data_IF_481963216219
#
_entry.id   IF_481963216219
#
_cell.length_a   1.000
_cell.length_b   1.000
_cell.length_c   1.000
_cell.angle_alpha   90.00
_cell.angle_beta   90.00
_cell.angle_gamma   90.00
#
_symmetry.space_group_name_H-M   'P 1'
#
loop_
_entity.id
_entity.type
_entity.pdbx_description
1 polymer ?
#
# COMPACT_ATOMS: atom_id res chain seq x y z
N UNK A 1 16.61 -11.95 -73.59
CA UNK A 1 17.04 -11.41 -74.86
C UNK A 1 16.05 -11.77 -75.71
N UNK A 2 15.24 -11.23 -76.78
CA UNK A 2 14.32 -12.25 -78.15
C UNK A 2 15.04 -11.85 -79.42
N UNK A 3 14.79 -13.29 -80.00
CA UNK A 3 15.63 -13.49 -81.37
C UNK A 3 14.29 -14.21 -82.27
N UNK A 4 14.76 -13.39 -83.67
CA UNK A 4 14.50 -14.12 -85.22
C UNK A 4 15.19 -14.88 -86.02
N UNK A 5 15.11 -15.67 -85.70
CA UNK A 5 16.11 -16.66 -86.48
C UNK A 5 15.51 -17.87 -87.31
N UNK A 6 14.59 -17.52 -87.78
CA UNK A 6 13.64 -17.98 -89.16
C UNK A 6 12.93 -17.08 -90.03
N UNK A 7 13.08 -17.37 -91.12
CA UNK A 7 12.58 -16.01 -92.56
C UNK A 7 11.27 -16.33 -92.52
N UNK A 8 10.30 -16.82 -91.47
CA UNK A 8 9.45 -16.73 -91.36
C UNK A 8 8.61 -16.36 -89.51
N UNK A 9 9.53 -16.16 -89.08
CA UNK A 9 9.27 -15.46 -87.78
C UNK A 9 9.54 -14.29 -87.79
N UNK A 10 8.20 -13.30 -87.23
CA UNK A 10 7.98 -12.00 -86.64
C UNK A 10 7.76 -11.69 -86.00
N UNK A 11 7.92 -10.97 -85.02
CA UNK A 11 7.63 -10.49 -83.57
C UNK A 11 6.44 -9.41 -83.88
N UNK A 12 4.96 -9.48 -83.36
CA UNK A 12 4.10 -8.88 -83.51
C UNK A 12 3.69 -8.11 -82.33
N UNK A 13 2.23 -7.24 -82.07
CA UNK A 13 1.79 -6.79 -81.01
C UNK A 13 0.11 -6.74 -81.42
N UNK A 14 -0.74 -6.55 -80.38
CA UNK A 14 -2.00 -6.68 -80.60
C UNK A 14 -2.87 -5.87 -79.03
N UNK A 15 -3.56 -5.26 -78.97
CA UNK A 15 -4.67 -5.04 -78.10
C UNK A 15 -5.25 -5.96 -77.87
N UNK A 16 -5.86 -5.97 -76.34
CA UNK A 16 -6.60 -6.88 -75.86
C UNK A 16 -7.95 -6.32 -76.09
N UNK A 17 -8.14 -5.42 -75.94
CA UNK A 17 -9.60 -5.33 -76.57
C UNK A 17 -9.17 -3.61 -77.55
N UNK A 18 -10.80 -3.27 -77.51
CA UNK A 18 -10.71 -1.67 -78.61
C UNK A 18 -9.96 -0.34 -78.19
N UNK A 19 -9.39 0.22 -78.39
CA UNK A 19 -9.00 1.53 -77.90
C UNK A 19 -10.29 2.35 -77.34
N UNK A 20 -9.99 3.36 -77.06
CA UNK A 20 -11.16 4.32 -75.97
C UNK A 20 -11.08 5.52 -77.24
N UNK A 21 -9.85 5.95 -77.32
CA UNK A 21 -9.73 7.43 -78.42
C UNK A 21 -8.46 6.90 -79.32
N UNK A 22 -7.27 6.68 -79.22
CA UNK A 22 -6.39 6.62 -80.00
C UNK A 22 -5.37 5.46 -79.88
N UNK A 23 -5.03 4.46 -81.06
CA UNK A 23 -4.27 3.92 -81.31
C UNK A 23 -2.63 3.84 -80.61
N UNK A 24 -2.31 2.94 -80.11
CA UNK A 24 -0.59 3.17 -79.84
C UNK A 24 0.58 3.01 -80.73
N UNK A 25 1.07 4.32 -80.41
CA UNK A 25 2.50 4.54 -81.33
C UNK A 25 3.42 3.43 -80.59
N UNK A 26 4.26 2.92 -81.54
CA UNK A 26 5.68 2.11 -81.21
C UNK A 26 6.40 2.12 -81.71
N UNK A 27 7.59 1.99 -81.19
CA UNK A 27 8.98 2.03 -82.16
C UNK A 27 9.67 0.96 -81.83
N UNK A 28 10.32 -0.37 -82.88
CA UNK A 28 11.21 -1.32 -82.21
C UNK A 28 12.54 -1.07 -83.36
N UNK A 29 13.78 -1.47 -82.76
CA UNK A 29 15.15 -1.65 -83.52
C UNK A 29 15.88 -2.75 -82.56
N UNK A 30 16.48 -3.10 -83.62
CA UNK A 30 16.72 -4.34 -83.66
C UNK A 30 18.59 -4.41 -84.02
N UNK A 31 19.33 -5.48 -84.22
CA UNK A 31 20.54 -6.00 -84.91
C UNK A 31 20.15 -7.17 -85.76
N UNK A 32 20.39 -6.89 -87.05
CA UNK A 32 20.77 -8.47 -88.00
C UNK A 32 21.84 -8.71 -87.78
N UNK A 33 22.54 -10.10 -87.27
CA UNK A 33 23.14 -10.54 -87.15
C UNK A 33 23.31 -11.74 -88.93
N UNK A 34 24.67 -11.68 -89.59
CA UNK A 34 24.99 -12.67 -90.42
C UNK A 34 26.29 -13.33 -89.82
N UNK A 35 26.76 -14.28 -90.27
CA UNK A 35 28.22 -14.29 -90.25
C UNK A 35 28.92 -13.56 -90.34
N UNK A 36 29.24 -12.71 -90.49
CA UNK A 36 30.17 -11.17 -91.09
C UNK A 36 29.79 -10.20 -91.07
N UNK A 37 28.51 -9.56 -90.54
CA UNK A 37 27.86 -8.45 -90.54
C UNK A 37 26.93 -8.13 -89.48
N UNK A 38 27.14 -7.43 -88.94
CA UNK A 38 26.07 -6.37 -87.74
C UNK A 38 25.54 -5.52 -88.32
N UNK A 39 24.14 -5.45 -88.50
CA UNK A 39 23.41 -4.18 -89.72
C UNK A 39 22.55 -3.62 -88.58
N UNK A 40 22.33 -2.64 -87.96
CA UNK A 40 21.01 -2.00 -87.10
C UNK A 40 19.37 -1.19 -88.11
N UNK A 41 18.66 -2.43 -87.44
CA UNK A 41 17.46 -1.93 -88.23
C UNK A 41 16.04 -1.36 -87.43
N UNK A 42 15.07 -0.92 -87.97
CA UNK A 42 14.36 -0.17 -87.24
C UNK A 42 13.01 0.12 -87.98
N UNK A 43 11.67 0.13 -86.93
CA UNK A 43 10.39 0.33 -87.52
C UNK A 43 9.80 1.02 -86.27
N UNK A 44 8.77 1.84 -87.39
CA UNK A 44 8.10 2.63 -86.02
C UNK A 44 6.31 2.81 -86.79
N UNK A 45 5.68 3.02 -86.07
CA UNK A 45 4.19 2.60 -86.12
C UNK A 45 2.79 3.32 -85.40
N UNK A 46 1.67 2.23 -85.50
CA UNK A 46 0.64 2.22 -84.84
C UNK A 46 0.01 1.13 -84.52
N UNK A 47 -0.39 0.93 -83.34
CA UNK A 47 -1.30 -0.93 -83.28
C UNK A 47 -2.65 -0.39 -83.82
N UNK A 48 -3.37 -1.62 -84.58
CA UNK A 48 -4.34 -1.44 -84.82
C UNK A 48 -5.38 -1.99 -84.01
N UNK A 49 -5.94 -2.18 -82.63
CA UNK A 49 -6.83 -2.36 -82.05
C UNK A 49 -6.29 -3.98 -81.47
N UNK A 50 -7.32 -5.12 -81.74
CA UNK A 50 -7.63 -6.36 -81.43
C UNK A 50 -6.40 -6.85 -82.71
N UNK A 51 -6.16 -6.43 -83.82
CA UNK A 51 -5.60 -6.96 -84.69
C UNK A 51 -3.69 -7.25 -84.70
N UNK A 52 -3.29 -8.09 -84.98
CA UNK A 52 -1.99 -8.24 -84.58
C UNK A 52 -0.73 -7.14 -85.99
N UNK A 53 -0.14 -6.41 -85.73
CA UNK A 53 0.69 -5.36 -85.75
C UNK A 53 2.31 -5.69 -85.83
N UNK A 54 2.90 -5.95 -87.79
CA UNK A 54 4.31 -6.57 -87.28
C UNK A 54 5.30 -5.16 -86.67
N UNK A 55 5.82 -5.10 -85.26
CA UNK A 55 6.63 -4.67 -84.82
C UNK A 55 8.28 -5.04 -85.63
N UNK A 56 8.48 -6.32 -85.81
CA UNK A 56 9.74 -6.40 -86.32
C UNK A 56 9.09 -7.44 -87.51
N UNK A 57 9.57 -7.16 -88.34
CA UNK A 57 9.64 -8.23 -89.77
C UNK A 57 10.11 -9.53 -89.64
N UNK A 58 10.02 -10.46 -90.08
CA UNK A 58 11.02 -11.61 -90.24
C UNK A 58 12.34 -11.22 -90.89
N UNK A 59 13.48 -12.08 -90.18
CA UNK A 59 15.08 -11.73 -90.75
C UNK A 59 15.04 -12.35 -92.45
N UNK A 60 15.62 -11.75 -93.16
CA UNK A 60 16.19 -12.82 -94.41
C UNK A 60 17.06 -13.74 -94.45
N UNK A 61 17.11 -14.50 -95.28
CA UNK A 61 17.52 -16.00 -95.14
C UNK A 61 19.39 -15.83 -94.95
N UNK A 62 20.02 -16.51 -93.71
CA UNK A 62 20.84 -17.06 -93.17
C UNK A 62 21.40 -15.22 -92.15
N UNK A 63 20.37 -14.66 -91.90
CA UNK A 63 20.23 -13.65 -90.88
C UNK A 63 19.31 -14.09 -89.53
N UNK A 64 19.98 -14.21 -88.48
CA UNK A 64 19.41 -13.57 -87.46
C UNK A 64 18.81 -11.81 -86.96
N UNK A 65 18.14 -11.91 -86.30
CA UNK A 65 17.64 -10.98 -85.96
C UNK A 65 17.60 -10.69 -84.17
N UNK A 66 18.06 -9.93 -83.74
CA UNK A 66 17.90 -9.75 -82.11
C UNK A 66 17.31 -8.18 -81.59
N UNK A 67 16.01 -8.37 -81.13
CA UNK A 67 15.50 -7.38 -81.13
C UNK A 67 16.73 -6.17 -79.56
N UNK A 68 16.69 -5.15 -79.71
CA UNK A 68 17.49 -4.07 -78.93
C UNK A 68 16.54 -3.81 -77.64
N UNK A 69 15.84 -3.00 -79.23
CA UNK A 69 14.67 -2.25 -77.86
C UNK A 69 12.93 -2.42 -78.52
N UNK A 70 12.40 -2.37 -77.64
CA UNK A 70 10.61 -2.06 -77.97
C UNK A 70 9.81 -1.13 -77.15
N UNK A 71 9.40 -0.25 -77.52
CA UNK A 71 9.02 0.94 -77.06
C UNK A 71 7.25 1.04 -77.54
N UNK A 72 5.98 1.10 -76.59
CA UNK A 72 4.36 0.83 -77.12
C UNK A 72 4.13 2.32 -76.27
N UNK A 73 3.59 3.16 -76.29
CA UNK A 73 3.39 4.22 -75.62
C UNK A 73 1.92 4.33 -75.62
N UNK A 74 0.78 4.41 -74.70
CA UNK A 74 -0.21 4.45 -74.21
C UNK A 74 -0.83 5.61 -74.58
N UNK A 75 -0.95 6.44 -76.13
CA UNK A 75 -1.86 7.39 -76.34
C UNK A 75 -3.11 7.26 -76.22
N UNK A 76 -3.64 6.09 -75.57
CA UNK A 76 -5.25 6.22 -75.76
C UNK A 76 -5.59 6.69 -74.27
N UNK A 77 -6.45 6.80 -73.36
CA UNK A 77 -7.03 8.07 -72.35
C UNK A 77 -7.67 6.66 -71.69
N UNK A 78 -7.59 5.49 -71.81
CA UNK A 78 -7.62 4.50 -70.78
C UNK A 78 -6.48 3.43 -70.81
N UNK A 79 -6.59 2.48 -69.51
CA UNK A 79 -5.69 1.44 -69.80
C UNK A 79 -5.84 0.22 -70.59
N UNK A 80 -4.62 0.43 -71.53
CA UNK A 80 -4.39 -0.69 -73.10
C UNK A 80 -3.65 -2.01 -72.42
N UNK A 81 -4.19 -3.10 -72.62
CA UNK A 81 -3.69 -4.34 -72.25
C UNK A 81 -2.98 -4.56 -74.00
N UNK A 82 -1.45 -4.24 -73.30
CA UNK A 82 -0.68 -5.34 -74.87
C UNK A 82 -0.08 -6.55 -74.48
N UNK A 83 -0.69 -7.40 -75.54
CA UNK A 83 0.07 -8.89 -76.38
C UNK A 83 1.15 -8.62 -77.11
N UNK A 84 2.19 -9.09 -76.98
CA UNK A 84 3.41 -9.27 -77.55
C UNK A 84 3.61 -10.69 -77.89
N UNK A 85 3.77 -10.90 -79.17
CA UNK A 85 3.55 -12.19 -79.38
C UNK A 85 4.82 -12.81 -80.60
N UNK A 86 5.67 -13.92 -80.79
CA UNK A 86 6.19 -14.39 -82.08
C UNK A 86 4.75 -15.07 -82.95
N UNK A 87 4.99 -14.84 -84.38
CA UNK A 87 4.14 -15.22 -85.17
C UNK A 87 5.27 -16.09 -86.36
N UNK A 88 5.16 -16.98 -86.26
CA UNK A 88 6.01 -18.18 -87.23
C UNK A 88 5.32 -18.66 -88.21
N UNK A 89 4.51 -18.04 -89.26
CA UNK A 89 3.97 -18.76 -90.43
C UNK A 89 2.67 -18.86 -89.45
N UNK A 90 1.87 -18.34 -88.96
CA UNK A 90 0.54 -18.73 -88.76
C UNK A 90 0.83 -19.14 -86.71
N UNK A 91 1.83 -19.99 -86.92
CA UNK A 91 2.10 -20.31 -85.34
C UNK A 91 2.22 -19.00 -84.27
N UNK A 92 1.32 -18.77 -83.56
CA UNK A 92 1.66 -17.42 -82.53
C UNK A 92 1.87 -17.98 -81.41
N UNK A 93 2.71 -17.43 -80.81
CA UNK A 93 3.53 -17.77 -79.28
C UNK A 93 3.26 -16.51 -78.59
N UNK A 94 2.47 -16.31 -77.54
CA UNK A 94 2.66 -15.15 -76.62
C UNK A 94 3.84 -15.27 -75.87
N UNK A 95 4.35 -14.12 -75.52
CA UNK A 95 5.51 -13.39 -74.84
C UNK A 95 5.15 -12.57 -73.58
N UNK A 96 3.96 -11.65 -73.29
CA UNK A 96 3.66 -11.03 -72.80
C UNK A 96 2.35 -10.61 -72.84
N UNK A 97 1.68 -9.99 -72.02
CA UNK A 97 0.25 -9.62 -71.42
C UNK A 97 0.68 -8.52 -70.18
N UNK A 98 1.06 -7.19 -71.02
CA UNK A 98 0.52 -6.06 -70.16
C UNK A 98 -0.10 -5.12 -69.96
N UNK A 99 -0.51 -4.87 -69.20
CA UNK A 99 -1.34 -3.54 -68.63
C UNK A 99 -0.47 -2.27 -69.10
N UNK A 100 -0.71 -1.50 -69.58
CA UNK A 100 -0.26 -0.25 -69.67
C UNK A 100 -1.21 0.77 -69.27
N UNK A 101 -0.90 1.96 -68.36
CA UNK A 101 -1.63 3.13 -68.21
C UNK A 101 -1.77 3.90 -69.06
N UNK A 102 -3.02 5.08 -69.13
CA UNK A 102 -2.88 5.85 -70.20
C UNK A 102 -1.49 6.64 -70.08
N UNK A 103 -1.24 7.45 -70.81
CA UNK A 103 -0.20 7.81 -70.56
C UNK A 103 1.35 6.94 -70.06
N UNK A 104 1.52 6.09 -69.96
CA UNK A 104 2.36 5.01 -69.89
C UNK A 104 2.60 4.64 -71.05
N UNK A 105 4.53 4.07 -71.14
CA UNK A 105 4.73 3.47 -71.70
C UNK A 105 5.25 1.95 -71.26
N UNK A 106 5.12 0.83 -72.25
CA UNK A 106 5.76 -0.37 -72.30
C UNK A 106 6.94 -0.19 -72.86
N UNK A 107 8.25 -0.44 -71.77
CA UNK A 107 9.70 -0.86 -73.10
C UNK A 107 10.10 -1.63 -72.59
N UNK A 108 10.57 -2.59 -73.87
CA UNK A 108 11.51 -3.72 -73.35
C UNK A 108 13.03 -3.47 -73.43
N UNK A 109 13.85 -3.62 -73.38
CA UNK A 109 15.61 -3.32 -73.57
C UNK A 109 16.20 -5.03 -73.60
N UNK A 110 17.02 -4.94 -74.35
CA UNK A 110 17.67 -6.50 -74.42
C UNK A 110 18.77 -5.81 -73.29
N UNK A 111 18.64 -7.14 -72.28
CA UNK A 111 19.40 -7.59 -71.28
C UNK A 111 18.35 -7.12 -70.11
N UNK A 112 17.64 -6.20 -69.75
CA UNK A 112 16.19 -5.54 -68.96
C UNK A 112 15.05 -6.30 -68.97
N UNK A 113 14.71 -6.93 -69.98
CA UNK A 113 13.10 -7.41 -70.61
C UNK A 113 11.76 -5.98 -70.34
N UNK A 114 10.95 -6.55 -70.07
CA UNK A 114 9.80 -5.78 -70.20
C UNK A 114 9.63 -4.64 -69.02
N UNK A 115 9.24 -3.64 -69.09
CA UNK A 115 8.88 -2.82 -68.47
C UNK A 115 8.37 -2.23 -68.14
N UNK A 116 7.19 -1.54 -67.88
CA UNK A 116 5.90 -0.04 -67.65
C UNK A 116 6.59 0.71 -66.85
N UNK A 117 6.94 2.38 -67.84
CA UNK A 117 6.75 3.40 -67.24
C UNK A 117 5.70 4.40 -67.00
N UNK A 118 5.17 4.52 -65.67
CA UNK A 118 3.82 5.45 -66.01
C UNK A 118 4.51 7.54 -66.58
N UNK A 119 3.07 7.94 -66.41
CA UNK A 119 3.58 9.32 -67.06
C UNK A 119 3.93 10.17 -66.36
N UNK A 120 4.76 9.96 -64.73
CA UNK A 120 5.24 10.45 -63.85
C UNK A 120 6.97 10.13 -64.45
N UNK A 121 7.46 9.25 -65.00
CA UNK A 121 8.32 8.60 -65.21
C UNK A 121 9.17 7.23 -64.34
N UNK A 122 7.86 6.51 -63.49
CA UNK A 122 8.48 5.59 -62.48
C UNK A 122 8.42 4.09 -63.24
N UNK A 123 9.24 3.57 -62.68
CA UNK A 123 8.37 2.02 -63.36
C UNK A 123 7.86 1.42 -62.20
N UNK A 124 6.63 0.83 -62.74
CA UNK A 124 5.41 0.32 -62.51
C UNK A 124 5.29 -0.91 -61.91
N UNK A 125 6.75 -1.78 -62.67
CA UNK A 125 6.77 -3.37 -62.23
C UNK A 125 8.05 -3.53 -62.42
N UNK A 126 8.94 -3.29 -61.47
CA UNK A 126 10.39 -3.84 -61.27
C UNK A 126 9.62 -5.07 -59.86
N UNK A 127 10.12 -6.58 -60.43
CA UNK A 127 9.84 -7.15 -58.66
C UNK A 127 11.18 -6.78 -58.38
N UNK A 128 11.29 -6.21 -57.43
CA UNK A 128 12.00 -6.32 -56.40
C UNK A 128 12.04 -6.93 -55.38
N UNK A 129 12.31 -8.15 -55.27
CA UNK A 129 11.52 -9.44 -54.22
C UNK A 129 12.44 -8.35 -52.80
N UNK A 130 13.29 -7.61 -52.50
CA UNK A 130 13.91 -6.81 -51.48
C UNK A 130 13.69 -5.88 -51.00
N UNK A 131 12.73 -4.76 -50.18
CA UNK A 131 12.23 -3.53 -49.54
C UNK A 131 10.97 -2.83 -50.13
N UNK A 132 9.93 -3.03 -49.80
CA UNK A 132 9.23 -2.14 -48.43
C UNK A 132 8.78 -0.81 -49.22
N UNK A 133 7.75 -0.55 -49.10
CA UNK A 133 6.65 0.15 -48.40
C UNK A 133 5.47 -0.48 -48.21
N UNK A 134 5.40 -1.66 -47.37
CA UNK A 134 3.65 -1.84 -46.01
C UNK A 134 3.49 -0.66 -46.03
N UNK A 135 2.51 -0.12 -46.18
CA UNK A 135 1.78 0.57 -45.67
C UNK A 135 1.28 -0.17 -44.29
N UNK A 136 2.03 0.31 -43.19
CA UNK A 136 1.58 -0.62 -42.08
C UNK A 136 -0.11 0.04 -41.38
N UNK A 137 -0.57 1.07 -42.15
CA UNK A 137 -2.29 1.51 -42.27
C UNK A 137 -3.22 0.37 -42.85
N UNK A 138 -2.44 -0.25 -43.90
CA UNK A 138 -3.25 -1.45 -44.81
C UNK A 138 -3.43 -2.77 -44.20
N UNK A 139 -2.08 -2.90 -43.24
CA UNK A 139 -1.97 -4.37 -42.26
C UNK A 139 -3.24 -4.34 -41.13
N UNK A 140 -3.02 -3.64 -40.55
CA UNK A 140 -4.05 -3.05 -39.26
C UNK A 140 -5.69 -3.48 -39.51
N UNK A 141 -6.24 -3.60 -40.70
CA UNK A 141 -7.12 -3.47 -41.02
C UNK A 141 -7.85 -5.30 -41.26
N UNK A 142 -7.17 -6.19 -41.71
CA UNK A 142 -7.08 -7.71 -41.88
C UNK A 142 -6.89 -8.56 -40.52
N UNK A 143 -6.74 -8.08 -39.09
CA UNK A 143 -6.46 -9.23 -38.38
C UNK A 143 -5.70 -10.28 -38.34
N UNK A 144 -3.86 -9.13 -38.91
CA UNK A 144 -3.22 -10.28 -39.01
C UNK A 144 -2.05 -10.14 -37.72
N UNK A 145 -2.15 -11.83 -37.01
CA UNK A 145 -1.22 -11.73 -35.53
C UNK A 145 -0.01 -11.32 -36.35
N UNK A 146 0.74 -10.74 -35.61
CA UNK A 146 2.26 -10.41 -35.90
C UNK A 146 2.99 -11.90 -34.97
N UNK A 147 3.74 -12.68 -35.20
CA UNK A 147 4.16 -13.25 -34.31
C UNK A 147 5.67 -13.03 -33.83
N UNK A 148 6.00 -11.67 -34.29
CA UNK A 148 7.45 -11.32 -34.38
C UNK A 148 7.00 -10.09 -33.15
N UNK A 149 8.48 -9.82 -32.55
CA UNK A 149 8.32 -9.07 -31.47
C UNK A 149 8.46 -7.51 -32.01
N UNK A 150 8.06 -6.54 -31.62
CA UNK A 150 8.08 -5.15 -32.05
C UNK A 150 9.16 -4.79 -31.38
N UNK A 151 10.31 -4.83 -31.94
CA UNK A 151 11.81 -4.05 -31.02
C UNK A 151 11.71 -2.34 -31.78
N UNK A 152 11.04 -1.72 -31.11
CA UNK A 152 11.02 -0.05 -31.51
C UNK A 152 12.12 0.49 -30.73
N UNK A 153 13.23 0.80 -30.93
CA UNK A 153 14.06 1.42 -30.36
C UNK A 153 13.90 3.56 -29.93
N UNK A 154 12.80 3.32 -30.34
CA UNK A 154 12.20 4.85 -29.96
C UNK A 154 10.86 5.24 -29.46
N UNK A 155 10.71 3.63 -28.69
CA UNK A 155 9.07 3.47 -28.20
C UNK A 155 8.20 3.26 -28.77
N UNK A 156 7.20 2.72 -28.03
CA UNK A 156 5.91 2.83 -29.24
C UNK A 156 4.37 3.26 -28.86
N UNK A 157 4.76 4.55 -29.81
CA UNK A 157 3.78 5.94 -29.36
C UNK A 157 2.05 5.26 -30.20
N UNK A 158 1.65 5.29 -28.91
CA UNK A 158 -0.11 4.49 -29.33
C UNK A 158 -1.49 5.76 -29.43
N UNK A 159 -0.91 6.67 -30.27
CA UNK A 159 -1.90 7.71 -30.42
C UNK A 159 -3.73 7.25 -30.95
N UNK A 160 -4.29 7.25 -30.37
CA UNK A 160 -6.05 7.07 -30.27
C UNK A 160 -6.75 6.03 -29.84
N UNK A 161 -6.05 5.02 -28.44
CA UNK A 161 -6.71 3.75 -28.38
C UNK A 161 -5.97 3.63 -26.97
N UNK A 162 -6.35 2.53 -25.92
CA UNK A 162 -5.31 1.69 -25.42
C UNK A 162 -4.44 0.81 -25.75
N UNK A 163 -3.43 0.58 -25.19
CA UNK A 163 -2.78 -1.01 -24.95
C UNK A 163 -3.06 -2.10 -24.46
N UNK A 164 -3.76 -2.93 -25.11
CA UNK A 164 -4.48 -3.86 -24.28
C UNK A 164 -3.60 -5.20 -24.90
N UNK A 165 -2.79 -5.24 -23.85
CA UNK A 165 -1.68 -6.52 -23.24
C UNK A 165 -2.18 -7.71 -23.15
N UNK A 166 -2.69 -8.87 -23.33
CA UNK A 166 -3.11 -9.92 -22.88
C UNK A 166 -1.72 -11.00 -21.88
N UNK A 167 -2.07 -11.35 -21.71
CA UNK A 167 -1.36 -12.26 -20.46
C UNK A 167 -0.48 -11.50 -19.42
N UNK A 168 0.74 -11.77 -18.91
CA UNK A 168 1.40 -11.52 -18.08
C UNK A 168 2.32 -10.72 -18.76
N UNK A 169 2.52 -9.14 -18.18
CA UNK A 169 3.13 -7.71 -19.32
C UNK A 169 4.19 -7.45 -18.37
N UNK A 170 5.45 -7.32 -18.56
CA UNK A 170 6.55 -6.63 -18.06
C UNK A 170 6.71 -5.21 -18.49
N UNK A 171 6.64 -4.11 -17.84
CA UNK A 171 6.74 -2.66 -18.15
C UNK A 171 8.30 -2.45 -17.42
N UNK A 172 9.23 -2.91 -18.01
CA UNK A 172 10.34 -2.61 -17.36
C UNK A 172 10.86 -0.85 -17.78
N UNK A 173 10.27 -0.16 -17.18
CA UNK A 173 11.07 1.81 -17.45
C UNK A 173 12.07 1.84 -16.52
N UNK A 174 13.19 2.09 -16.84
CA UNK A 174 14.39 2.57 -16.38
C UNK A 174 13.62 3.65 -15.63
N UNK A 175 12.87 4.46 -15.73
CA UNK A 175 12.66 5.60 -14.69
C UNK A 175 11.16 5.40 -14.13
N UNK A 176 10.39 6.03 -14.48
CA UNK A 176 9.00 6.14 -14.19
C UNK A 176 8.09 5.54 -15.32
N UNK A 177 6.72 4.83 -14.58
CA UNK A 177 5.50 4.75 -15.26
C UNK A 177 4.56 5.82 -15.20
N UNK A 178 4.49 6.57 -16.11
CA UNK A 178 3.35 8.16 -16.25
C UNK A 178 2.14 7.15 -17.05
N UNK A 179 1.11 7.68 -15.43
CA UNK A 179 0.07 7.28 -15.47
C UNK A 179 -1.09 8.62 -15.66
N UNK A 180 -1.51 9.36 -16.64
CA UNK A 180 -2.23 10.72 -16.40
C UNK A 180 -3.39 10.69 -15.72
N UNK A 181 -4.21 9.36 -15.69
CA UNK A 181 -5.44 9.05 -15.16
C UNK A 181 -5.35 7.85 -13.85
N UNK A 182 -6.54 7.13 -13.78
CA UNK A 182 -6.85 6.34 -12.75
C UNK A 182 -5.83 5.29 -13.12
N UNK A 183 -5.05 4.69 -12.14
CA UNK A 183 -5.20 3.18 -12.14
C UNK A 183 -6.36 2.45 -11.60
N UNK A 184 -6.61 1.67 -12.48
CA UNK A 184 -8.07 0.55 -11.86
C UNK A 184 -7.59 -1.23 -11.98
N UNK A 185 -7.25 -1.61 -10.81
CA UNK A 185 -6.65 -3.48 -11.08
C UNK A 185 -8.57 -4.01 -10.62
N UNK A 186 -8.13 -5.16 -11.23
CA UNK A 186 -9.13 -6.34 -10.93
C UNK A 186 -9.60 -6.35 -9.14
N UNK A 187 -10.70 -6.72 -9.10
CA UNK A 187 -11.04 -7.49 -8.23
C UNK A 187 -10.09 -8.34 -7.42
N UNK A 188 -9.66 -8.82 -6.23
CA UNK A 188 -8.42 -9.27 -5.73
C UNK A 188 -7.21 -9.44 -5.99
N UNK A 189 -6.77 -7.73 -7.15
CA UNK A 189 -5.83 -7.53 -7.48
C UNK A 189 -5.07 -6.68 -6.47
N UNK A 190 -3.29 -6.79 -6.64
CA UNK A 190 -2.88 -6.42 -5.65
C UNK A 190 -1.18 -5.57 -6.93
N UNK A 191 -0.43 -4.06 -6.17
CA UNK A 191 0.50 -4.06 -6.68
C UNK A 191 1.58 -4.24 -5.94
N UNK A 192 2.46 -4.62 -6.11
CA UNK A 192 3.59 -5.42 -5.05
C UNK A 192 4.75 -5.91 -6.09
N UNK A 193 5.85 -6.08 -5.03
CA UNK A 193 6.82 -6.86 -5.55
C UNK A 193 6.71 -8.68 -5.63
N UNK A 194 5.76 -8.85 -5.76
CA UNK A 194 4.95 -10.57 -5.45
C UNK A 194 4.11 -11.07 -4.50
N UNK A 195 3.37 -12.09 -4.12
CA UNK A 195 2.62 -12.67 -3.75
C UNK A 195 2.87 -12.58 -2.32
N UNK A 196 3.93 -12.99 -2.08
CA UNK A 196 4.96 -13.23 -1.07
C UNK A 196 5.74 -12.18 -0.18
N UNK A 197 5.24 -10.66 -0.72
CA UNK A 197 6.42 -9.79 -0.89
C UNK A 197 5.12 -8.56 -0.06
N UNK A 198 5.98 -7.43 0.21
CA UNK A 198 5.41 -6.14 0.16
C UNK A 198 4.20 -6.21 -0.74
N UNK A 199 2.90 -5.92 -0.91
CA UNK A 199 1.91 -5.34 -1.72
C UNK A 199 0.94 -4.10 -1.23
N UNK A 200 0.58 -3.24 -2.16
CA UNK A 200 -0.47 -3.07 -1.59
C UNK A 200 -1.90 -4.08 -2.43
N UNK A 201 -2.97 -4.30 -1.79
CA UNK A 201 -4.21 -5.30 -2.30
C UNK A 201 -5.19 -4.26 -2.25
N UNK A 202 -6.31 -4.26 -3.21
CA UNK A 202 -7.43 -4.07 -2.93
C UNK A 202 -8.67 -4.70 -3.06
N UNK A 203 -9.24 -4.92 -2.21
CA UNK A 203 -10.39 -6.21 -1.99
C UNK A 203 -11.69 -5.50 -2.08
N UNK A 204 -12.52 -6.00 -2.30
CA UNK A 204 -14.17 -5.41 -2.32
C UNK A 204 -15.07 -6.26 -1.95
N UNK A 205 -14.59 -7.57 -0.53
CA UNK A 205 -15.40 -8.47 0.06
C UNK A 205 -15.71 -7.72 1.40
N UNK A 206 -17.01 -6.93 0.39
CA UNK A 206 -18.43 -6.70 1.38
C UNK A 206 -18.08 -5.22 1.94
N UNK A 207 -16.94 -4.75 2.17
CA UNK A 207 -16.22 -3.15 2.55
C UNK A 207 -14.77 -3.01 1.45
N UNK A 208 -14.86 -1.73 0.66
CA UNK A 208 -13.87 -1.37 -0.11
C UNK A 208 -12.53 -0.99 1.16
N UNK A 209 -11.89 -1.95 0.75
CA UNK A 209 -10.81 -2.16 1.52
C UNK A 209 -8.84 -1.95 1.27
N UNK A 210 -8.24 -0.82 1.34
CA UNK A 210 -7.24 -1.24 0.89
C UNK A 210 -6.15 -2.13 2.32
N UNK A 211 -5.32 -2.78 1.42
CA UNK A 211 -4.94 -3.62 2.85
C UNK A 211 -2.77 -3.71 2.29
N UNK A 212 -2.13 -3.20 3.52
CA UNK A 212 -1.05 -3.40 3.02
C UNK A 212 -0.47 -4.81 3.41
N UNK A 213 0.09 -5.64 3.14
CA UNK A 213 0.29 -6.88 3.19
C UNK A 213 1.44 -7.44 3.18
N UNK A 214 1.76 -8.21 3.99
CA UNK A 214 3.69 -8.54 4.00
C UNK A 214 4.70 -7.67 3.96
N UNK A 215 4.27 -6.06 4.67
CA UNK A 215 5.02 -5.24 4.04
C UNK A 215 5.23 -4.29 5.17
N UNK A 216 5.78 -3.70 5.80
CA UNK A 216 6.52 -2.39 6.59
C UNK A 216 5.54 -1.23 5.79
N UNK A 217 4.56 -0.52 6.56
CA UNK A 217 4.11 0.29 6.17
C UNK A 217 4.59 1.93 7.33
N UNK A 218 5.46 2.74 6.81
CA UNK A 218 6.28 3.66 7.17
C UNK A 218 5.62 5.35 6.74
N UNK A 219 5.56 6.30 7.31
CA UNK A 219 5.67 7.79 7.27
C UNK A 219 6.56 8.20 7.19
N UNK A 220 7.68 8.68 6.59
CA UNK A 220 8.83 9.49 6.37
C UNK A 220 10.02 8.51 5.31
N UNK A 221 10.66 8.92 5.41
CA UNK A 221 12.11 9.26 4.22
C UNK A 221 13.23 7.88 4.89
N UNK A 222 13.22 7.62 5.71
CA UNK A 222 14.08 6.28 6.98
C UNK A 222 13.02 5.03 6.91
N UNK A 223 13.79 3.77 6.67
CA UNK A 223 13.42 2.68 6.54
C UNK A 223 12.70 2.63 7.99
N UNK A 224 11.40 1.75 8.03
CA UNK A 224 10.56 1.28 9.01
C UNK A 224 10.92 0.77 9.32
N UNK A 225 11.05 0.39 11.22
CA UNK A 225 11.48 -0.40 11.84
C UNK A 225 10.58 -1.20 12.61
N UNK A 226 9.14 -1.14 11.98
CA UNK A 226 7.89 -1.89 12.73
C UNK A 226 6.55 -1.94 12.06
N UNK A 227 5.93 -2.60 11.97
CA UNK A 227 4.87 -2.95 10.53
C UNK A 227 3.74 -1.23 10.66
N UNK A 228 3.72 -0.45 11.39
CA UNK A 228 3.22 0.89 11.16
C UNK A 228 4.58 1.98 11.84
N UNK A 229 4.80 2.83 11.21
CA UNK A 229 5.97 3.39 11.42
C UNK A 229 5.93 4.85 10.94
N UNK A 230 4.38 5.44 12.76
CA UNK A 230 4.44 6.96 12.60
C UNK A 230 5.68 8.25 12.92
N UNK A 231 6.09 8.41 12.14
CA UNK A 231 7.18 9.67 12.51
C UNK A 231 6.76 10.77 12.26
N UNK A 232 6.82 12.26 13.12
CA UNK A 232 6.24 13.30 13.02
C UNK A 232 7.54 14.03 12.24
N UNK A 233 7.34 14.17 10.80
CA UNK A 233 8.70 15.09 10.45
C UNK A 233 9.13 16.16 11.01
N UNK A 234 8.39 16.83 11.89
CA UNK A 234 8.49 17.86 12.61
C UNK A 234 7.94 18.25 14.13
N UNK A 235 8.41 19.25 15.13
CA UNK A 235 7.82 18.87 16.44
C UNK A 235 6.81 19.52 16.75
N UNK A 236 6.52 20.19 15.35
CA UNK A 236 5.26 21.31 15.75
C UNK A 236 4.13 20.45 14.82
N UNK A 237 4.13 19.20 14.53
CA UNK A 237 2.91 18.42 14.24
C UNK A 237 3.01 17.21 14.71
N UNK A 238 1.53 16.70 15.14
CA UNK A 238 1.20 15.48 15.92
C UNK A 238 1.50 14.10 14.66
N UNK A 239 2.13 13.19 15.33
CA UNK A 239 1.90 12.24 14.54
C UNK A 239 1.24 11.68 14.18
N UNK A 240 -0.22 11.24 15.05
CA UNK A 240 -1.22 10.54 15.00
C UNK A 240 -2.30 11.00 15.64
N UNK A 241 -3.30 11.56 14.52
CA UNK A 241 -4.41 11.72 15.25
C UNK A 241 -5.38 10.52 14.80
N UNK A 242 -6.27 9.85 15.93
CA UNK A 242 -7.64 9.40 15.74
C UNK A 242 -8.76 9.96 16.24
N UNK A 243 -9.32 10.56 15.48
CA UNK A 243 -10.66 11.24 15.53
C UNK A 243 -11.99 10.28 15.28
N UNK A 244 -13.32 10.51 15.69
CA UNK A 244 -14.37 9.65 16.03
C UNK A 244 -15.66 10.47 15.93
N UNK A 245 -16.29 9.88 15.38
CA UNK A 245 -17.99 10.58 15.75
C UNK A 245 -18.19 10.51 17.43
N UNK A 246 -19.08 11.83 17.89
CA UNK A 246 -19.40 12.19 18.68
C UNK A 246 -19.63 10.96 20.03
N UNK A 247 -19.85 10.39 19.61
CA UNK A 247 -20.07 9.02 20.73
C UNK A 247 -20.04 7.73 20.67
N UNK A 248 -18.40 7.11 20.72
CA UNK A 248 -18.22 6.68 19.71
C UNK A 248 -18.40 4.96 20.81
N UNK A 249 -19.16 3.86 20.30
CA UNK A 249 -19.57 2.67 21.19
C UNK A 249 -18.27 1.75 21.25
N UNK A 250 -17.09 1.77 20.76
CA UNK A 250 -15.89 1.18 20.90
C UNK A 250 -14.66 1.80 21.37
N UNK A 251 -13.71 1.67 21.61
CA UNK A 251 -12.26 2.50 22.08
C UNK A 251 -12.15 2.86 21.00
N UNK A 252 -11.10 4.32 20.95
CA UNK A 252 -10.57 4.88 19.85
C UNK A 252 -9.67 4.27 19.48
N UNK A 253 -8.69 3.28 20.65
CA UNK A 253 -7.84 2.92 20.38
C UNK A 253 -7.66 1.77 21.23
N UNK A 254 -7.60 0.90 20.80
CA UNK A 254 -7.64 -0.83 21.28
C UNK A 254 -5.97 -1.66 20.58
N UNK A 255 -5.50 -2.09 22.06
CA UNK A 255 -4.24 -2.90 22.01
C UNK A 255 -4.51 -4.31 22.08
N UNK A 256 -4.92 -5.33 20.71
CA UNK A 256 -5.13 -6.13 21.49
C UNK A 256 -4.17 -7.28 21.28
N UNK A 257 -4.15 -8.82 21.79
CA UNK A 257 -3.28 -9.75 22.25
C UNK A 257 -3.95 -10.87 21.84
N UNK A 258 -3.41 -11.58 20.26
CA UNK A 258 -4.78 -12.69 19.81
C UNK A 258 -5.85 -12.18 19.77
N UNK A 259 -6.51 -11.17 19.30
CA UNK A 259 -8.14 -10.96 18.65
C UNK A 259 -8.30 -10.56 20.55
N UNK A 260 -7.87 -10.42 21.40
CA UNK A 260 -8.56 -9.88 22.95
C UNK A 260 -7.91 -8.93 23.35
N UNK A 261 -8.31 -7.60 23.86
CA UNK A 261 -8.06 -6.09 24.50
C UNK A 261 -7.46 -6.23 25.31
N UNK A 262 -6.33 -5.62 25.51
CA UNK A 262 -5.94 -5.41 26.62
C UNK A 262 -5.66 -4.37 27.20
N UNK A 263 -4.74 -3.10 26.46
CA UNK A 263 -4.70 -1.78 26.72
C UNK A 263 -6.01 -1.43 25.63
N UNK A 264 -6.53 -0.02 26.23
CA UNK A 264 -7.54 0.51 25.60
C UNK A 264 -7.42 2.20 25.92
N UNK A 265 -8.12 3.12 24.88
CA UNK A 265 -7.94 4.52 25.21
C UNK A 265 -9.51 5.05 24.77
N UNK A 266 -10.69 4.71 25.46
CA UNK A 266 -11.62 5.10 25.13
C UNK A 266 -12.40 6.67 25.74
N UNK A 267 -13.15 7.13 24.81
CA UNK A 267 -13.93 8.47 25.19
C UNK A 267 -15.49 8.33 25.29
N UNK A 268 -16.02 8.69 26.29
CA UNK A 268 -17.51 8.82 26.79
C UNK A 268 -17.97 10.56 26.69
N UNK A 269 -19.25 10.36 26.39
CA UNK A 269 -20.21 11.47 26.74
C UNK A 269 -19.62 12.46 27.57
N UNK A 270 -19.03 12.17 29.00
CA UNK A 270 -18.82 12.81 30.17
C UNK A 270 -17.57 12.19 30.79
N UNK A 271 -16.53 11.19 29.90
CA UNK A 271 -15.28 10.46 30.64
C UNK A 271 -14.15 10.34 29.24
N UNK A 272 -13.12 10.17 30.27
CA UNK A 272 -12.03 9.94 29.03
C UNK A 272 -11.09 9.05 30.09
N UNK A 273 -10.87 7.68 29.54
CA UNK A 273 -10.06 6.93 30.43
C UNK A 273 -8.82 6.26 29.74
N UNK A 274 -7.94 5.61 29.88
CA UNK A 274 -7.00 4.98 30.17
C UNK A 274 -7.30 3.73 30.72
N UNK A 275 -7.44 2.55 30.05
CA UNK A 275 -7.90 1.70 30.79
C UNK A 275 -6.26 0.03 30.97
N UNK A 276 -6.01 -0.22 31.67
CA UNK A 276 -5.29 -1.35 31.31
C UNK A 276 -6.54 -2.43 31.64
N UNK A 277 -7.00 -3.34 30.49
CA UNK A 277 -8.54 -4.43 30.70
C UNK A 277 -7.67 -5.76 31.50
N UNK A 278 -8.66 -6.20 32.45
CA UNK A 278 -8.27 -7.52 32.88
C UNK A 278 -8.30 -8.44 31.65
N UNK A 279 -7.20 -9.49 31.99
CA UNK A 279 -7.01 -10.57 31.16
C UNK A 279 -7.48 -11.46 32.15
N UNK A 280 -8.77 -11.81 32.47
CA UNK A 280 -9.07 -12.92 33.43
C UNK A 280 -9.04 -14.21 32.57
N UNK A 281 -9.36 -14.84 33.13
CA UNK A 281 -8.99 -16.60 32.73
C UNK A 281 -10.11 -17.17 32.17
N UNK A 282 -11.24 -16.60 32.49
CA UNK A 282 -12.55 -16.67 32.75
C UNK A 282 -13.91 -15.68 32.14
N UNK A 283 -14.86 -15.66 31.70
CA UNK A 283 -15.28 -14.62 31.05
C UNK A 283 -16.16 -13.55 31.87
N UNK A 284 -15.25 -13.02 32.79
CA UNK A 284 -15.90 -12.47 33.96
C UNK A 284 -15.06 -10.60 33.61
N UNK A 285 -15.58 -9.84 34.16
CA UNK A 285 -14.65 -8.45 34.14
C UNK A 285 -14.01 -8.52 35.54
N UNK A 286 -12.56 -9.12 35.75
CA UNK A 286 -11.78 -8.93 36.90
C UNK A 286 -11.01 -7.72 37.29
N UNK A 287 -10.26 -7.63 38.62
CA UNK A 287 -9.66 -7.04 38.78
C UNK A 287 -9.03 -6.19 37.47
N UNK A 288 -9.11 -4.34 37.71
CA UNK A 288 -8.66 -3.87 36.89
C UNK A 288 -8.38 -2.47 36.95
N UNK A 289 -7.65 -1.99 36.63
CA UNK A 289 -6.69 -0.70 36.80
C UNK A 289 -6.97 0.73 35.70
N UNK A 290 -7.90 1.37 36.14
CA UNK A 290 -8.37 2.62 35.29
C UNK A 290 -7.46 4.04 35.26
N UNK A 291 -6.68 5.08 34.58
CA UNK A 291 -6.78 6.14 35.01
C UNK A 291 -8.18 6.68 34.29
N UNK A 292 -8.43 8.02 35.10
CA UNK A 292 -9.92 8.76 34.57
C UNK A 292 -9.54 10.05 34.60
N UNK A 293 -10.06 10.85 34.28
CA UNK A 293 -10.44 12.03 34.40
C UNK A 293 -11.91 12.40 34.54
N UNK A 294 -12.19 13.20 35.55
CA UNK A 294 -13.82 13.47 35.42
C UNK A 294 -13.87 15.41 35.67
N UNK A 295 -13.97 15.75 34.49
CA UNK A 295 -14.34 17.04 33.98
C UNK A 295 -15.57 17.11 32.67
N UNK A 296 -16.81 17.71 33.20
CA UNK A 296 -16.87 18.53 32.46
C UNK A 296 -16.76 20.35 32.59
N UNK A 297 -16.44 20.82 31.75
CA UNK A 297 -15.80 22.19 31.99
C UNK A 297 -16.52 23.31 32.54
N UNK A 298 -17.43 23.21 33.09
CA UNK A 298 -18.44 23.91 34.31
C UNK A 298 -17.65 23.34 35.52
N UNK A 299 -18.07 22.02 35.60
CA UNK A 299 -17.73 21.42 37.61
C UNK A 299 -16.37 20.83 37.50
N UNK A 300 -15.30 21.15 37.26
CA UNK A 300 -14.06 20.16 37.26
C UNK A 300 -13.99 19.51 38.47
N UNK A 301 -13.49 18.25 38.81
CA UNK A 301 -13.27 17.86 39.61
C UNK A 301 -11.54 16.72 39.64
N UNK A 302 -11.03 15.84 40.59
CA UNK A 302 -9.80 15.87 40.30
C UNK A 302 -9.92 14.48 39.36
N UNK A 303 -8.91 14.58 38.56
CA UNK A 303 -8.25 13.09 38.44
C UNK A 303 -8.06 12.47 39.38
N UNK A 304 -8.12 11.02 39.00
CA UNK A 304 -8.28 10.02 39.92
C UNK A 304 -7.76 8.74 39.36
N UNK A 305 -7.26 7.67 39.71
CA UNK A 305 -6.64 6.23 39.33
C UNK A 305 -8.07 5.06 40.35
N UNK A 306 -8.63 4.28 39.53
CA UNK A 306 -9.38 3.49 40.09
C UNK A 306 -8.87 2.23 39.88
N UNK A 307 -9.13 1.39 41.09
CA UNK A 307 -8.92 0.06 41.63
C UNK A 307 -9.91 -0.94 41.58
N UNK A 308 -10.30 -1.67 40.86
CA UNK A 308 -11.57 -2.63 40.89
C UNK A 308 -11.32 -4.06 41.57
N UNK A 309 -11.80 -4.24 42.29
CA UNK A 309 -11.86 -5.63 43.05
C UNK A 309 -12.57 -6.47 42.24
N UNK A 310 -12.29 -8.16 42.51
CA UNK A 310 -13.14 -9.14 42.09
C UNK A 310 -14.81 -8.83 41.94
N UNK A 311 -15.43 -8.28 42.99
CA UNK A 311 -16.84 -8.00 42.72
C UNK A 311 -16.72 -6.92 41.39
N UNK A 312 -16.36 -6.35 41.04
CA UNK A 312 -16.48 -5.21 40.22
C UNK A 312 -16.41 -3.63 40.92
N UNK A 313 -16.71 -3.98 42.40
CA UNK A 313 -16.17 -2.66 42.86
C UNK A 313 -15.14 -1.80 42.71
N UNK A 314 -15.19 -0.23 43.01
CA UNK A 314 -14.21 0.42 42.21
C UNK A 314 -13.48 1.15 43.69
N UNK A 315 -12.39 1.87 43.82
CA UNK A 315 -11.15 2.10 44.79
C UNK A 315 -10.83 3.23 44.18
N UNK A 316 -11.50 4.58 44.07
CA UNK A 316 -10.57 5.70 43.75
C UNK A 316 -9.49 6.41 44.58
N UNK A 317 -8.56 6.84 43.78
CA UNK A 317 -7.55 7.58 44.71
C UNK A 317 -7.23 8.67 44.32
N UNK A 318 -7.41 9.93 44.87
CA UNK A 318 -7.05 11.48 44.32
C UNK A 318 -6.79 12.56 45.08
N UNK A 319 -5.78 13.26 44.99
CA UNK A 319 -5.39 14.40 45.65
C UNK A 319 -6.88 15.41 45.62
N UNK A 320 -7.57 15.40 46.87
CA UNK A 320 -8.32 16.87 46.88
C UNK A 320 -7.98 18.10 46.44
N UNK A 321 -9.07 19.39 46.50
CA UNK A 321 -8.91 20.28 46.38
C UNK A 321 -7.58 21.08 47.52
N UNK A 322 -7.78 20.19 48.63
CA UNK A 322 -6.79 21.23 50.19
C UNK A 322 -5.47 19.92 50.15
N UNK A 323 -4.82 19.44 48.52
CA UNK A 323 -4.10 19.02 48.65
C UNK A 323 -3.68 17.58 49.27
N UNK A 324 -4.56 17.06 50.15
CA UNK A 324 -4.70 15.56 50.72
C UNK A 324 -5.03 14.60 49.63
N UNK A 325 -3.89 13.47 49.62
CA UNK A 325 -4.51 12.39 49.29
C UNK A 325 -6.24 11.47 49.37
N UNK A 326 -6.33 10.97 48.73
CA UNK A 326 -8.09 10.86 49.42
C UNK A 326 -7.84 9.19 48.93
N UNK A 327 -8.88 7.91 49.52
CA UNK A 327 -8.95 6.83 48.97
C UNK A 327 -10.68 6.64 49.56
N UNK A 328 -11.56 6.21 48.52
CA UNK A 328 -13.08 6.15 48.33
C UNK A 328 -13.54 5.36 47.20
N UNK A 329 -14.63 4.80 47.83
CA UNK A 329 -15.60 3.80 46.73
C UNK A 329 -16.43 4.52 45.55
N UNK A 330 -16.46 5.56 45.63
CA UNK A 330 -16.94 6.34 44.57
C UNK A 330 -16.15 7.31 44.54
N UNK A 331 -16.48 7.94 42.82
CA UNK A 331 -15.10 8.76 42.14
C UNK A 331 -15.63 9.99 42.64
N UNK A 332 -14.10 10.84 42.76
CA UNK A 332 -14.44 12.37 42.76
C UNK A 332 -14.92 13.36 41.57
N UNK A 333 -15.60 14.07 41.94
CA UNK A 333 -16.62 14.78 41.48
C UNK A 333 -16.31 16.32 42.30
N UNK A 334 -16.68 17.60 41.33
CA UNK A 334 -16.89 18.75 42.16
C UNK A 334 -17.30 18.78 43.43
N UNK A 335 -18.32 18.32 43.95
CA UNK A 335 -19.40 18.29 45.27
C UNK A 335 -18.97 17.30 45.99
N UNK A 336 -17.95 16.34 45.78
CA UNK A 336 -17.70 15.50 46.59
C UNK A 336 -15.98 15.44 46.83
N UNK A 337 -15.45 16.40 46.52
CA UNK A 337 -14.05 16.18 45.89
C UNK A 337 -12.96 15.99 47.55
N UNK A 338 -13.79 16.25 48.96
CA UNK A 338 -13.16 16.34 50.32
C UNK A 338 -13.61 15.04 50.81
N UNK A 339 -14.33 14.08 49.95
CA UNK A 339 -15.28 12.79 50.88
C UNK A 339 -13.84 11.41 50.50
N UNK A 340 -14.36 10.53 51.57
CA UNK A 340 -13.51 9.20 51.78
C UNK A 340 -12.18 9.90 52.69
N UNK A 341 -11.32 9.33 53.01
CA UNK A 341 -10.31 8.81 53.60
C UNK A 341 -9.30 9.41 52.89
N UNK A 342 -8.48 10.44 54.17
CA UNK A 342 -7.09 11.20 53.64
C UNK A 342 -6.13 10.05 54.17
N UNK A 343 -5.48 9.51 53.14
CA UNK A 343 -4.13 8.79 53.50
C UNK A 343 -3.10 9.46 54.24
N UNK A 344 -2.85 9.19 54.97
CA UNK A 344 -1.74 9.44 55.96
C UNK A 344 -2.30 10.61 57.01
N UNK A 345 -3.40 10.89 57.21
CA UNK A 345 -3.71 11.54 58.45
C UNK A 345 -4.69 10.87 59.71
N UNK A 346 -3.81 10.68 60.41
CA UNK A 346 -4.76 10.42 61.76
C UNK A 346 -5.27 11.47 62.85
N UNK A 347 -6.12 12.33 62.19
CA UNK A 347 -7.10 13.36 63.09
C UNK A 347 -7.26 12.45 64.59
N UNK A 348 -6.91 13.65 65.85
CA UNK A 348 -6.80 13.44 67.40
C UNK A 348 -7.52 14.57 67.48
N UNK A 349 -8.40 15.17 66.73
CA UNK A 349 -9.49 16.36 67.20
C UNK A 349 -10.45 16.14 67.76
N UNK A 350 -11.26 16.76 68.77
CA UNK A 350 -12.23 16.22 69.48
C UNK A 350 -13.33 16.25 68.84
N UNK A 351 -13.81 17.02 68.08
CA UNK A 351 -15.26 16.99 67.12
C UNK A 351 -15.59 15.63 66.91
N UNK A 352 -14.14 15.01 66.38
CA UNK A 352 -13.91 13.87 65.51
C UNK A 352 -14.26 12.64 66.68
N UNK A 353 -14.53 12.73 67.41
CA UNK A 353 -14.58 11.86 68.64
C UNK A 353 -16.09 11.97 69.66
N UNK A 354 -16.57 11.15 70.02
CA UNK A 354 -17.54 10.93 71.04
C UNK A 354 -17.16 10.68 72.23
N UNK A 355 -17.20 11.72 73.19
CA UNK A 355 -16.56 11.69 74.30
C UNK A 355 -17.50 11.21 75.57
N UNK A 356 -17.05 9.42 75.85
CA UNK A 356 -17.80 8.71 76.53
C UNK A 356 -17.74 9.15 78.15
N UNK A 357 -16.84 10.08 78.28
CA UNK A 357 -16.97 10.34 79.74
C UNK A 357 -14.69 10.75 80.06
N UNK A 358 -14.83 11.38 81.67
CA UNK A 358 -13.48 10.83 81.96
C UNK A 358 -12.36 9.86 81.74
N UNK A 359 -11.91 10.01 81.15
CA UNK A 359 -10.18 8.67 81.07
C UNK A 359 -10.78 7.83 82.58
N UNK A 360 -10.06 6.83 82.76
CA UNK A 360 -9.89 5.85 83.83
C UNK A 360 -8.92 6.97 84.90
N UNK A 361 -9.69 6.42 86.23
CA UNK A 361 -9.45 7.19 87.30
C UNK A 361 -7.25 7.23 87.49
N UNK A 362 -7.15 8.39 87.96
CA UNK A 362 -5.51 8.28 88.00
C UNK A 362 -4.87 6.93 88.82
N UNK A 363 -5.88 6.42 89.94
CA UNK A 363 -5.27 5.62 90.66
C UNK A 363 -5.45 3.96 90.37
N UNK A 364 -6.58 4.01 89.30
CA UNK A 364 -6.61 2.92 88.38
C UNK A 364 -5.90 2.83 87.71
N UNK A 365 -5.36 3.85 86.79
CA UNK A 365 -4.16 3.90 85.48
C UNK A 365 -2.80 3.84 86.36
N UNK A 366 -2.57 4.33 87.51
CA UNK A 366 -0.93 3.61 88.32
C UNK A 366 -1.29 1.97 88.54
N UNK A 367 -2.24 2.15 89.00
CA UNK A 367 -2.23 0.28 89.18
C UNK A 367 -2.01 -0.68 88.10
N UNK A 368 -3.08 0.12 87.20
CA UNK A 368 -2.90 -0.73 85.37
C UNK A 368 -1.21 -1.09 84.69
N UNK A 369 -0.82 0.22 84.61
CA UNK A 369 0.61 0.61 84.72
C UNK A 369 1.53 -0.05 85.48
N UNK A 370 1.52 -0.40 87.20
CA UNK A 370 2.11 -0.95 87.40
C UNK A 370 1.92 -2.76 87.73
N UNK A 371 1.00 -3.14 86.91
CA UNK A 371 0.57 -4.37 86.62
C UNK A 371 1.21 -5.33 85.69
N UNK A 372 1.83 -3.73 84.59
CA UNK A 372 2.30 -4.33 82.80
C UNK A 372 3.63 -5.21 83.27
N UNK A 373 3.21 -6.44 82.41
CA UNK A 373 4.38 -7.09 82.31
C UNK A 373 5.20 -7.01 81.25
N UNK A 374 6.79 -6.20 81.19
CA UNK A 374 8.01 -6.36 80.29
C UNK A 374 8.71 -7.34 80.05
N UNK A 375 8.66 -7.71 78.81
CA UNK A 375 9.48 -9.11 78.53
C UNK A 375 10.20 -9.08 77.64
N UNK A 376 11.09 -9.67 77.68
CA UNK A 376 12.33 -9.98 76.60
C UNK A 376 11.38 -10.80 75.90
N UNK A 377 11.45 -10.71 74.63
CA UNK A 377 11.11 -11.38 73.11
C UNK A 377 12.22 -11.09 72.12
N UNK A 378 11.67 -11.98 71.15
CA UNK A 378 12.62 -12.04 69.49
C UNK A 378 11.25 -12.61 68.49
N UNK A 379 10.74 -11.56 67.62
CA UNK A 379 9.75 -12.10 66.16
C UNK A 379 10.05 -13.20 66.00
N UNK A 380 9.14 -14.09 65.62
CA UNK A 380 9.26 -14.94 65.20
C UNK A 380 9.98 -15.65 63.92
N UNK A 381 9.33 -14.46 62.86
CA UNK A 381 9.98 -14.35 61.74
C UNK A 381 11.31 -13.78 61.47
N UNK A 382 12.09 -13.52 60.27
CA UNK A 382 13.41 -12.86 60.04
C UNK A 382 13.26 -11.40 59.73
N UNK A 383 12.23 -10.81 59.61
CA UNK A 383 11.96 -9.43 59.36
C UNK A 383 13.08 -8.65 60.17
N UNK A 384 13.15 -9.22 61.58
CA UNK A 384 14.26 -8.10 62.40
C UNK A 384 15.64 -8.59 62.44
N UNK A 385 16.61 -8.66 61.72
CA UNK A 385 18.06 -9.08 61.81
C UNK A 385 18.80 -7.80 62.37
N UNK A 386 20.27 -8.59 63.38
CA UNK A 386 21.10 -7.77 63.36
C UNK A 386 22.07 -7.40 62.39
N UNK A 387 22.79 -6.51 62.02
CA UNK A 387 24.15 -6.63 61.26
C UNK A 387 24.76 -7.53 61.09
N UNK A 388 24.81 -8.55 62.22
CA UNK A 388 25.59 -10.07 62.11
C UNK A 388 24.57 -11.30 61.61
N UNK A 389 23.23 -10.76 61.48
CA UNK A 389 22.58 -11.98 60.92
C UNK A 389 21.48 -12.57 62.37
N UNK A 390 22.09 -12.02 63.62
CA UNK A 390 21.73 -12.56 64.55
C UNK A 390 19.68 -11.73 65.01
N UNK A 391 19.01 -12.76 65.03
CA UNK A 391 17.68 -12.08 65.77
C UNK A 391 18.01 -10.97 66.93
N UNK A 392 17.70 -9.39 66.89
CA UNK A 392 17.98 -9.08 67.85
C UNK A 392 16.76 -9.18 69.11
N UNK A 393 17.24 -9.13 70.44
CA UNK A 393 16.35 -8.86 71.44
C UNK A 393 15.73 -7.68 71.66
N UNK A 394 14.66 -7.80 72.26
CA UNK A 394 13.63 -6.69 72.30
C UNK A 394 13.60 -6.68 73.54
N UNK A 395 12.77 -5.62 74.32
CA UNK A 395 11.96 -5.84 76.03
C UNK A 395 11.07 -5.21 75.37
N UNK A 396 10.18 -5.23 75.74
CA UNK A 396 8.95 -4.65 75.59
C UNK A 396 7.26 -5.37 76.28
N UNK A 397 6.46 -4.84 75.65
CA UNK A 397 5.01 -5.52 76.19
C UNK A 397 4.48 -6.65 75.41
N UNK A 398 4.19 -7.59 75.97
CA UNK A 398 3.67 -8.95 75.00
C UNK A 398 2.19 -9.20 75.07
N UNK A 399 1.51 -9.05 74.10
CA UNK A 399 -0.32 -9.28 74.06
C UNK A 399 -0.31 -11.06 74.46
N UNK A 400 -0.62 -11.67 75.56
CA UNK A 400 -0.78 -13.13 75.74
C UNK A 400 -2.21 -13.59 76.03
N UNK A 401 -2.95 -12.60 76.02
CA UNK A 401 -4.60 -12.30 76.02
C UNK A 401 -5.46 -11.40 74.60
N UNK A 402 -6.41 -12.31 74.19
CA UNK A 402 -7.26 -11.30 73.32
C UNK A 402 -8.21 -10.31 74.37
N UNK A 403 -8.09 -10.16 75.84
CA UNK A 403 -8.22 -9.12 76.66
C UNK A 403 -7.86 -8.17 77.90
N UNK A 404 -6.22 -8.59 77.03
CA UNK A 404 -5.47 -7.43 77.89
C UNK A 404 -5.67 -5.87 76.98
N UNK A 405 -6.08 -4.72 77.97
CA UNK A 405 -6.75 -4.01 78.32
C UNK A 405 -5.63 -2.64 77.31
N UNK A 406 -4.23 -3.41 77.03
CA UNK A 406 -3.43 -2.44 75.90
C UNK A 406 -3.33 -3.08 74.55
N UNK A 407 -4.07 -4.47 73.78
CA UNK A 407 -4.43 -4.70 73.12
C UNK A 407 -5.76 -4.23 72.23
N UNK A 408 -5.11 -3.97 70.71
CA UNK A 408 -6.60 -3.82 70.14
C UNK A 408 -6.14 -4.48 68.63
N UNK A 409 -7.53 -4.59 68.12
CA UNK A 409 -7.79 -5.44 67.09
C UNK A 409 -7.53 -6.80 67.39
N UNK A 410 -8.61 -7.35 68.24
CA UNK A 410 -8.92 -8.60 69.28
C UNK A 410 -9.61 -9.35 68.25
N UNK A 411 -10.09 -8.82 67.09
CA UNK A 411 -11.37 -9.51 66.34
C UNK A 411 -10.37 -10.96 65.82
N UNK A 412 -11.75 -12.35 65.54
CA UNK A 412 -11.23 -13.80 65.40
C UNK A 412 -10.26 -13.74 64.62
N UNK A 413 -10.28 -13.26 63.55
CA UNK A 413 -9.02 -12.78 62.37
C UNK A 413 -8.09 -11.92 62.09
N UNK A 414 -7.83 -11.47 63.55
CA UNK A 414 -6.97 -10.59 63.33
C UNK A 414 -5.39 -10.81 64.18
N UNK A 415 -4.36 -10.21 64.09
CA UNK A 415 -3.45 -10.49 65.22
C UNK A 415 -3.35 -9.21 65.56
N UNK A 416 -3.64 -9.12 67.39
CA UNK A 416 -3.40 -8.25 68.03
C UNK A 416 -2.21 -7.36 68.04
N UNK A 417 -2.48 -6.59 67.88
CA UNK A 417 -1.77 -5.34 67.60
C UNK A 417 -1.92 -4.62 69.30
N UNK A 418 -0.41 -3.14 69.52
CA UNK A 418 -0.89 -2.98 70.80
C UNK A 418 -1.41 -1.70 70.68
N UNK A 419 -2.32 -1.10 71.85
CA UNK A 419 -3.22 -0.05 71.91
C UNK A 419 -2.28 1.25 72.18
N UNK A 420 -1.41 1.23 71.66
CA UNK A 420 -0.68 2.69 71.61
C UNK A 420 -1.21 4.09 72.62
N UNK A 421 -2.56 4.20 71.98
CA UNK A 421 -2.83 5.12 72.18
C UNK A 421 -3.61 5.17 73.96
N UNK A 422 -4.14 3.87 74.37
CA UNK A 422 -4.72 3.32 75.35
C UNK A 422 -3.13 3.39 76.55
N UNK A 423 -2.51 3.01 76.16
CA UNK A 423 -1.22 2.69 76.76
C UNK A 423 -0.60 4.14 77.05
N UNK A 424 -0.70 5.22 76.07
CA UNK A 424 -0.32 6.44 76.46
C UNK A 424 -1.15 7.43 77.09
N UNK A 425 -2.60 7.04 77.22
CA UNK A 425 -3.28 7.60 77.85
C UNK A 425 -3.04 7.36 79.85
N UNK A 426 -2.50 6.12 80.12
CA UNK A 426 -2.85 5.44 81.29
C UNK A 426 -1.41 5.86 81.74
N UNK A 427 -0.04 6.15 80.67
CA UNK A 427 0.96 6.18 81.57
C UNK A 427 1.12 8.28 82.06
N UNK A 428 0.10 8.61 80.73
CA UNK A 428 0.30 9.86 81.13
C UNK A 428 -0.63 10.43 82.81
N UNK A 429 -1.66 9.73 82.70
CA UNK A 429 -2.32 9.83 84.05
C UNK A 429 -1.76 9.42 85.69
N UNK A 430 -0.85 7.99 85.09
CA UNK A 430 0.17 7.34 86.14
C UNK A 430 1.20 8.85 86.60
N UNK A 431 1.63 9.64 85.82
CA UNK A 431 2.78 10.47 85.80
C UNK A 431 1.94 11.64 86.17
N UNK A 432 0.98 12.20 85.96
CA UNK A 432 0.04 13.11 86.80
C UNK A 432 0.01 13.19 87.98
N UNK A 433 -0.29 11.38 88.26
CA UNK A 433 -0.53 10.98 89.57
C UNK A 433 0.12 11.08 90.59
N UNK A 434 1.70 10.58 89.62
CA UNK A 434 2.70 10.62 90.81
C UNK A 434 3.44 12.21 91.03
N UNK A 435 3.30 13.10 89.87
CA UNK A 435 3.51 14.49 90.17
C UNK A 435 2.58 14.97 91.38
N UNK A 436 1.23 14.83 91.54
CA UNK A 436 0.56 15.52 92.26
C UNK A 436 0.81 15.02 93.90
N UNK A 437 0.85 13.64 94.04
CA UNK A 437 1.51 13.22 95.24
C UNK A 437 2.91 13.20 95.46
N UNK A 438 3.66 13.55 94.76
CA UNK A 438 5.07 14.00 95.24
C UNK A 438 5.04 15.68 95.34
N UNK A 439 3.69 16.48 94.90
CA UNK A 439 3.81 18.06 95.50
C UNK A 439 2.33 17.92 96.78
N UNK A 440 2.02 17.01 97.06
CA UNK A 440 1.04 16.55 98.24
C UNK A 440 2.24 16.63 99.09
N UNK A 441 3.76 15.96 99.12
CA UNK A 441 4.52 15.36 100.09
C UNK A 441 5.53 16.62 100.37
N UNK A 442 5.87 17.50 100.12
CA UNK A 442 7.04 18.70 99.90
C UNK A 442 5.96 19.70 99.24
N UNK A 443 6.14 20.88 99.95
CA UNK A 443 5.54 22.40 99.63
C UNK A 443 6.59 23.14 98.48
N UNK A 444 7.21 22.00 97.56
CA UNK A 444 8.07 22.43 96.30
C UNK A 444 7.03 22.43 94.52
N UNK A 445 6.42 23.94 94.96
CA UNK A 445 6.25 24.35 93.25
C UNK A 445 7.43 24.50 92.33
N UNK A 446 7.32 23.56 91.37
CA UNK A 446 8.01 23.46 90.44
C UNK A 446 7.78 23.96 89.49
N UNK A 447 7.63 25.50 89.02
CA UNK A 447 7.39 26.39 87.66
C UNK A 447 7.13 25.18 86.56
#
# INVERSE_FOLDING_TARGET
MIILDATTKSLEFKLLGAVSANELPFIAAWADHSATAFTPGHTDGISNGTTAVTAVAAPGASVQRQLKTLMIFNDDSAVAVVIVQYNNNATIRQLTEISVPANGTLTYTDGEGFRVINSAGEVLAAFDPDVAKVNVAEVITAGWAFTQEIDAQAGVDISGGGLKVGGSTVIDASENIGIAGDITLADDAWMGLGAAKGRIEFDDAAVDEVNVRDALFGVNIATPTGQLHVVSGAAARVGLIVDTAATPSQPVVDLKNNGTSRVDISIADDDTFLRLKTYDNDAGLGPRVMIERNNDGATPAAGHVTMFDKGNQGYAVWPDDSGDLRIHTGNPTNANDGAGIVVGDQSSWHEGKTILGPAISAPDAVRDVAALVFEQFRYNGTGYQQWDGTPPIFNGLVIHDRKDWWGKNMGPHQTPALNELELFARYGLTIQSVISEVQALGGFTWL
#
